data_IF_210149043931
#
_entry.id   IF_210149043931
#
_cell.length_a   1.000
_cell.length_b   1.000
_cell.length_c   1.000
_cell.angle_alpha   90.00
_cell.angle_beta   90.00
_cell.angle_gamma   90.00
#
_symmetry.space_group_name_H-M   'P 1'
#
loop_
_entity.id
_entity.type
_entity.pdbx_description
1 polymer ?
#
# COMPACT_ATOMS: atom_id res chain seq x y z
N UNK A 1 -57.66 6.71 -2.48
CA UNK A 1 -56.54 5.73 -1.42
C UNK A 1 -55.59 5.78 -2.37
N UNK A 2 -54.87 6.68 -2.71
CA UNK A 2 -53.58 6.14 -3.19
C UNK A 2 -52.19 5.67 -2.20
N UNK A 3 -51.69 4.50 -2.47
CA UNK A 3 -50.28 4.38 -0.98
C UNK A 3 -49.43 3.93 -1.68
N UNK A 4 -48.27 5.27 -1.45
CA UNK A 4 -47.19 5.14 -1.67
C UNK A 4 -45.94 3.95 -1.96
N UNK A 5 -46.26 4.06 -3.30
CA UNK A 5 -45.22 3.11 -4.19
C UNK A 5 -43.50 3.80 -4.04
N UNK A 6 -43.07 4.90 -3.49
CA UNK A 6 -41.86 5.32 -4.01
C UNK A 6 -41.00 4.92 -2.76
N UNK A 7 -41.63 4.24 -1.81
CA UNK A 7 -40.17 3.36 -0.79
C UNK A 7 -39.84 2.36 -0.96
N UNK A 8 -39.80 1.85 -1.91
CA UNK A 8 -39.02 0.85 -2.10
C UNK A 8 -38.04 0.39 -3.14
N UNK A 9 -37.75 1.33 -3.70
CA UNK A 9 -36.32 1.74 -4.76
C UNK A 9 -35.26 2.60 -3.61
N UNK A 10 -35.73 2.96 -2.84
CA UNK A 10 -34.58 4.05 -1.92
C UNK A 10 -34.03 2.97 -1.11
N UNK A 11 -34.48 2.04 -0.46
CA UNK A 11 -33.78 0.93 0.47
C UNK A 11 -32.14 0.12 -0.57
N UNK A 12 -32.35 0.06 -2.02
CA UNK A 12 -31.58 -0.47 -2.61
C UNK A 12 -30.02 0.66 -2.64
N UNK A 13 -30.34 1.63 -2.43
CA UNK A 13 -29.03 2.78 -2.85
C UNK A 13 -27.99 2.75 -1.46
N UNK A 14 -28.43 2.56 -0.88
CA UNK A 14 -27.81 2.91 0.36
C UNK A 14 -26.66 1.78 1.05
N UNK A 15 -26.97 1.20 0.28
CA UNK A 15 -25.89 -0.53 0.53
C UNK A 15 -24.63 0.25 0.30
N UNK A 16 -24.18 1.45 -0.83
CA UNK A 16 -22.75 1.52 -1.70
C UNK A 16 -21.70 2.71 -0.98
N UNK A 17 -22.99 3.37 -0.07
CA UNK A 17 -22.32 4.37 0.70
C UNK A 17 -21.53 4.37 1.56
N UNK A 18 -21.58 2.93 2.04
CA UNK A 18 -20.28 2.10 3.19
C UNK A 18 -19.19 2.22 2.73
N UNK A 19 -19.10 1.93 1.31
CA UNK A 19 -17.59 1.62 0.80
C UNK A 19 -16.85 2.50 0.92
N UNK A 20 -17.52 4.10 1.37
CA UNK A 20 -17.21 5.16 0.98
C UNK A 20 -17.63 6.09 1.79
N UNK A 21 -16.86 5.74 3.24
CA UNK A 21 -16.30 6.71 4.26
C UNK A 21 -14.77 7.44 3.08
N UNK A 22 -14.21 8.14 2.79
CA UNK A 22 -13.45 8.89 2.21
C UNK A 22 -12.26 7.58 2.49
N UNK A 23 -11.93 6.90 1.73
CA UNK A 23 -10.32 6.86 1.34
C UNK A 23 -9.96 7.62 1.12
N UNK A 24 -10.18 9.03 1.03
CA UNK A 24 -9.69 9.84 1.95
C UNK A 24 -8.98 10.27 2.57
N UNK A 25 -8.79 9.16 3.46
CA UNK A 25 -7.64 8.97 4.42
C UNK A 25 -6.72 7.49 4.37
N UNK A 26 -5.97 7.50 2.81
CA UNK A 26 -5.14 6.94 2.55
C UNK A 26 -4.00 8.30 2.44
N UNK A 27 -4.15 9.39 2.70
CA UNK A 27 -2.93 9.87 3.66
C UNK A 27 -2.30 9.03 4.38
N UNK A 28 -1.45 8.57 3.46
CA UNK A 28 0.22 8.51 4.33
C UNK A 28 0.49 9.90 4.75
N UNK A 29 0.23 9.51 6.00
CA UNK A 29 0.68 10.77 7.11
C UNK A 29 0.93 11.68 6.30
N UNK A 30 0.79 12.88 5.86
CA UNK A 30 1.43 13.91 5.29
C UNK A 30 3.01 14.14 5.81
N UNK A 31 4.24 13.01 5.05
CA UNK A 31 5.29 12.97 5.41
C UNK A 31 5.83 13.85 4.70
N UNK A 32 6.63 15.01 5.29
CA UNK A 32 7.72 15.10 4.14
C UNK A 32 8.65 13.97 4.39
N UNK A 33 8.59 13.38 3.31
CA UNK A 33 9.63 12.49 2.53
C UNK A 33 10.63 13.49 2.14
N UNK A 34 11.20 14.21 3.13
CA UNK A 34 12.26 14.79 2.49
C UNK A 34 13.15 13.99 2.30
N UNK A 35 12.80 14.24 0.68
CA UNK A 35 13.79 13.95 -0.73
C UNK A 35 15.29 13.63 0.37
N UNK A 36 15.47 13.01 0.73
CA UNK A 36 16.95 12.48 1.64
C UNK A 36 17.83 13.66 0.73
N UNK A 37 18.25 14.89 0.86
CA UNK A 37 18.96 15.40 0.77
C UNK A 37 20.28 14.66 0.63
N UNK A 38 20.35 14.30 -1.19
CA UNK A 38 21.46 13.31 -1.26
C UNK A 38 23.17 14.14 -0.83
N UNK A 39 23.08 15.31 -0.83
CA UNK A 39 23.89 16.37 0.21
C UNK A 39 24.38 16.34 1.67
N UNK A 40 23.48 15.46 2.33
CA UNK A 40 23.72 15.07 4.22
C UNK A 40 24.64 13.73 4.17
N UNK A 41 25.46 13.80 5.21
CA UNK A 41 26.38 12.82 5.07
C UNK A 41 25.66 11.78 5.79
N UNK A 42 26.19 10.30 5.25
CA UNK A 42 25.47 9.09 5.73
C UNK A 42 26.47 8.61 7.13
N UNK A 43 26.18 8.67 8.43
CA UNK A 43 26.32 8.87 9.62
C UNK A 43 26.31 6.66 9.86
N UNK A 44 27.15 6.01 10.12
CA UNK A 44 27.11 4.68 10.92
C UNK A 44 27.56 4.69 11.88
N UNK A 45 26.84 3.58 13.17
CA UNK A 45 27.27 3.56 14.40
C UNK A 45 26.70 2.49 14.13
N UNK A 46 27.56 1.25 15.05
CA UNK A 46 27.42 0.22 15.78
C UNK A 46 28.33 -0.34 16.80
N UNK A 47 27.62 -1.38 17.66
CA UNK A 47 28.22 -1.84 19.09
C UNK A 47 29.26 -2.29 19.36
N UNK A 48 29.28 -3.12 17.84
CA UNK A 48 30.96 -4.07 17.94
C UNK A 48 32.01 -3.62 17.33
N UNK A 49 31.41 -2.75 16.55
CA UNK A 49 32.79 -2.27 15.42
C UNK A 49 32.26 -2.31 13.57
N UNK A 50 32.82 -0.90 13.35
CA UNK A 50 33.09 -1.12 12.08
C UNK A 50 34.21 -1.04 11.21
N UNK A 51 34.47 -2.32 10.31
CA UNK A 51 35.72 -3.19 9.94
C UNK A 51 35.92 -2.06 8.36
N UNK A 52 36.24 -1.36 8.05
CA UNK A 52 37.20 -0.94 6.63
C UNK A 52 37.65 -1.93 5.51
N UNK A 53 36.75 -2.33 4.73
CA UNK A 53 37.72 -3.69 3.95
C UNK A 53 37.43 -2.96 2.60
N UNK A 54 38.94 -2.57 2.52
CA UNK A 54 39.19 -1.32 1.39
C UNK A 54 39.30 -2.16 0.36
N UNK A 55 39.58 -3.27 0.13
CA UNK A 55 39.79 -4.16 -1.17
C UNK A 55 38.36 -4.40 -2.01
N UNK A 56 37.65 -4.56 -1.25
CA UNK A 56 36.02 -4.99 -1.15
C UNK A 56 35.13 -3.68 -1.50
N UNK A 57 35.76 -2.08 -1.16
CA UNK A 57 35.13 -0.91 -0.93
C UNK A 57 34.18 -1.28 -0.05
N UNK A 58 34.32 -1.88 1.37
CA UNK A 58 32.74 -1.43 2.06
C UNK A 58 32.94 -1.16 3.40
N UNK A 59 32.55 -0.74 3.99
CA UNK A 59 32.28 -0.40 5.48
C UNK A 59 31.52 -1.37 6.18
N UNK A 60 31.93 -2.48 6.92
CA UNK A 60 31.29 -3.47 8.17
C UNK A 60 30.63 -2.82 9.08
N UNK A 61 29.77 -2.66 9.48
CA UNK A 61 28.80 -2.83 10.47
C UNK A 61 28.31 -3.74 11.42
N UNK A 62 29.01 -3.97 12.22
CA UNK A 62 27.90 -5.40 13.28
C UNK A 62 28.03 -5.03 14.33
N UNK A 63 26.22 -5.54 15.02
CA UNK A 63 25.89 -5.25 16.29
C UNK A 63 25.23 -4.02 16.33
N UNK A 64 23.85 -3.87 16.08
CA UNK A 64 22.66 -3.44 16.36
C UNK A 64 23.34 -1.76 15.18
N UNK A 65 24.11 -2.16 14.37
CA UNK A 65 24.06 -1.29 13.16
C UNK A 65 22.95 -0.40 12.76
N UNK A 66 23.43 0.54 12.58
CA UNK A 66 22.59 2.03 11.87
C UNK A 66 23.03 2.70 11.19
N UNK A 67 22.37 2.92 9.77
CA UNK A 67 22.81 4.34 8.91
C UNK A 67 21.85 5.18 9.26
N UNK A 68 22.33 6.44 9.39
CA UNK A 68 21.44 7.59 9.17
C UNK A 68 21.68 8.82 8.56
N UNK A 69 20.58 9.20 7.75
CA UNK A 69 21.12 9.92 6.88
C UNK A 69 19.47 11.41 6.97
N UNK A 70 19.70 12.23 7.55
CA UNK A 70 18.80 13.47 8.14
C UNK A 70 17.80 12.29 8.78
N UNK A 71 16.54 12.23 8.64
CA UNK A 71 15.77 11.65 9.11
C UNK A 71 15.44 9.99 8.60
N UNK A 72 16.11 10.14 8.23
CA UNK A 72 15.84 9.13 7.39
C UNK A 72 16.88 7.73 8.34
N UNK A 73 16.76 6.43 8.99
CA UNK A 73 17.45 5.32 9.70
C UNK A 73 17.10 4.16 8.42
N UNK A 74 18.60 3.38 8.68
CA UNK A 74 18.19 1.64 8.67
C UNK A 74 18.93 1.26 9.81
N UNK A 75 18.37 0.22 10.82
CA UNK A 75 19.18 -0.40 11.63
C UNK A 75 19.16 -1.93 11.25
N UNK A 76 19.84 -2.79 11.64
CA UNK A 76 19.98 -4.05 11.43
C UNK A 76 20.92 -4.98 12.15
N UNK A 77 21.15 -6.26 12.64
CA UNK A 77 22.18 -6.81 13.17
C UNK A 77 23.72 -6.52 12.52
N UNK A 78 23.57 -6.49 11.34
CA UNK A 78 24.84 -5.99 10.14
C UNK A 78 24.42 -5.05 9.21
N UNK A 79 24.99 -4.22 8.49
CA UNK A 79 24.95 -3.46 7.69
C UNK A 79 26.44 -3.12 7.24
N UNK A 80 26.15 -3.28 5.85
CA UNK A 80 27.21 -3.24 4.60
C UNK A 80 27.25 -1.91 3.79
N UNK A 81 28.26 -1.22 3.85
CA UNK A 81 27.84 0.70 3.19
C UNK A 81 29.34 0.44 2.14
N UNK A 82 28.48 -0.07 0.78
CA UNK A 82 29.36 0.00 -0.53
C UNK A 82 30.08 1.11 -0.85
N UNK A 83 30.89 1.70 -1.33
CA UNK A 83 31.80 3.13 -1.65
C UNK A 83 32.45 2.82 -2.60
N UNK A 84 32.26 3.90 -3.73
CA UNK A 84 33.57 3.98 -4.75
C UNK A 84 33.83 5.30 -4.43
N UNK A 85 35.27 5.16 -5.28
CA UNK A 85 36.00 6.68 -5.58
C UNK A 85 35.64 7.13 -6.80
N UNK A 86 34.80 8.46 -7.26
CA UNK A 86 34.45 8.98 -7.94
C UNK A 86 35.44 10.85 -8.80
N UNK A 87 35.34 11.03 -9.98
CA UNK A 87 36.34 12.21 -9.74
C UNK A 87 36.28 13.35 -9.07
N UNK A 88 35.06 13.28 -8.32
CA UNK A 88 34.53 14.19 -7.52
C UNK A 88 34.46 14.53 -6.16
N UNK A 89 34.33 12.76 -5.79
CA UNK A 89 33.92 12.42 -4.34
C UNK A 89 35.07 11.36 -3.66
N UNK A 90 35.48 11.24 -2.51
CA UNK A 90 35.88 10.21 -2.73
C UNK A 90 35.05 9.53 -1.50
N UNK A 91 35.44 7.45 -1.44
CA UNK A 91 34.28 7.01 -0.48
C UNK A 91 32.81 7.47 -0.50
N UNK A 92 32.08 7.72 -1.88
CA UNK A 92 30.96 7.63 -2.29
C UNK A 92 30.08 6.68 -1.74
N UNK A 93 29.42 6.23 -0.53
CA UNK A 93 28.24 5.41 -1.13
C UNK A 93 27.28 5.37 -1.28
N UNK A 94 27.33 4.26 -2.52
CA UNK A 94 26.08 4.07 -2.96
C UNK A 94 25.56 3.52 -2.82
N UNK A 95 25.13 2.17 -1.78
CA UNK A 95 24.29 1.36 -1.55
C UNK A 95 24.52 0.82 -0.05
N UNK A 96 23.31 1.07 0.29
CA UNK A 96 23.95 0.05 2.06
C UNK A 96 22.79 -1.26 1.84
N UNK A 97 23.48 -2.29 2.36
CA UNK A 97 22.46 -3.71 2.68
C UNK A 97 22.27 -4.20 3.84
N UNK A 98 21.43 -4.60 4.45
CA UNK A 98 21.15 -4.82 6.14
C UNK A 98 20.42 -6.40 6.03
N UNK A 99 21.00 -7.12 7.20
CA UNK A 99 20.76 -7.90 7.42
C UNK A 99 20.37 -8.30 8.29
N UNK A 100 19.74 -9.23 9.23
CA UNK A 100 19.12 -9.49 10.52
C UNK A 100 18.14 -8.31 11.08
N UNK A 101 16.87 -8.83 11.80
CA UNK A 101 16.19 -7.64 12.64
C UNK A 101 16.39 -6.18 11.80
N UNK A 102 16.20 -5.73 10.34
CA UNK A 102 15.59 -4.87 9.70
C UNK A 102 14.80 -3.94 9.96
N UNK A 103 15.07 -2.76 10.48
CA UNK A 103 14.50 -1.50 10.94
C UNK A 103 14.59 -0.25 9.90
N UNK A 104 13.91 0.18 8.95
CA UNK A 104 14.09 1.21 8.52
C UNK A 104 12.68 2.17 9.32
N UNK A 105 13.39 3.48 9.50
CA UNK A 105 12.48 4.53 10.05
C UNK A 105 12.40 5.89 8.75
N UNK A 106 11.21 6.44 9.24
CA UNK A 106 11.31 8.10 8.88
C UNK A 106 10.60 8.66 9.69
N UNK A 107 10.11 9.60 9.93
CA UNK A 107 9.48 11.06 10.77
C UNK A 107 7.98 9.82 11.07
N UNK A 108 7.67 9.36 10.19
CA UNK A 108 6.05 8.56 10.17
C UNK A 108 6.19 7.60 9.95
N UNK A 109 6.58 6.53 9.59
CA UNK A 109 6.74 5.17 9.11
C UNK A 109 7.78 4.24 9.85
N UNK A 110 7.40 2.82 9.85
CA UNK A 110 8.57 2.00 10.21
C UNK A 110 8.16 0.88 9.20
N UNK A 111 9.67 0.53 8.96
CA UNK A 111 9.51 -0.61 7.82
C UNK A 111 10.29 -1.75 8.92
N UNK A 112 9.82 -2.93 8.56
CA UNK A 112 10.30 -4.15 9.40
C UNK A 112 10.20 -5.41 8.41
N UNK A 113 11.70 -5.98 8.37
CA UNK A 113 11.68 -7.21 7.87
C UNK A 113 12.93 -7.88 8.38
N UNK A 114 14.16 -8.61 7.49
CA UNK A 114 14.88 -9.71 7.96
C UNK A 114 15.93 -9.02 6.84
N UNK A 115 16.45 -8.63 5.29
CA UNK A 115 16.79 -8.13 4.82
C UNK A 115 16.51 -6.52 3.90
N UNK A 116 17.64 -5.77 4.14
CA UNK A 116 16.87 -4.07 3.60
C UNK A 116 18.30 -3.29 2.99
N UNK A 117 18.16 -3.24 1.52
CA UNK A 117 18.72 -2.18 0.69
C UNK A 117 18.23 -1.54 0.48
N UNK A 118 18.91 -0.22 0.69
CA UNK A 118 19.06 0.88 -0.02
C UNK A 118 20.27 1.54 -1.09
N UNK A 119 19.56 1.49 -2.33
CA UNK A 119 20.54 1.50 -3.31
C UNK A 119 20.02 3.29 -3.70
N UNK A 120 21.17 4.01 -3.63
CA UNK A 120 21.00 5.79 -3.89
C UNK A 120 21.06 5.63 -4.87
N UNK A 121 21.84 5.07 -6.02
CA UNK A 121 21.90 5.62 -7.49
C UNK A 121 20.53 5.86 -8.01
N UNK A 122 19.90 4.03 -7.74
CA UNK A 122 18.75 4.15 -7.86
C UNK A 122 17.44 4.64 -7.34
N UNK A 123 17.65 5.63 -6.20
CA UNK A 123 16.82 5.90 -5.39
C UNK A 123 15.40 4.69 -4.45
N UNK A 124 15.97 3.82 -4.12
CA UNK A 124 15.18 2.39 -4.63
C UNK A 124 15.48 1.95 -2.93
N UNK A 125 14.86 2.05 -2.10
CA UNK A 125 14.29 0.81 -1.03
C UNK A 125 13.34 -0.27 -1.37
N UNK A 126 14.53 -1.26 -0.73
CA UNK A 126 13.91 -3.02 -0.94
C UNK A 126 14.04 -3.44 0.81
N UNK A 127 12.41 -4.17 1.55
CA UNK A 127 12.70 -4.71 2.46
C UNK A 127 12.29 -6.48 2.17
N UNK A 128 13.01 -7.13 2.79
CA UNK A 128 12.43 -8.22 1.92
C UNK A 128 12.52 -9.52 3.34
N UNK A 129 12.33 -10.56 3.25
CA UNK A 129 12.21 -11.97 4.08
C UNK A 129 11.28 -11.62 5.06
N UNK A 130 10.99 -12.26 6.27
CA UNK A 130 10.07 -12.73 6.99
C UNK A 130 9.33 -12.00 8.14
N UNK A 131 7.90 -11.83 8.15
CA UNK A 131 7.34 -11.10 8.45
C UNK A 131 7.34 -9.38 8.61
N UNK A 132 7.12 -9.03 6.65
CA UNK A 132 7.41 -7.60 6.24
C UNK A 132 6.20 -7.20 6.66
N UNK A 133 6.62 -5.66 7.20
CA UNK A 133 5.50 -5.22 7.97
C UNK A 133 5.80 -3.68 7.90
N UNK A 134 4.98 -2.37 7.31
CA UNK A 134 5.16 -1.04 7.31
C UNK A 134 4.02 -0.59 8.11
N UNK A 135 4.49 0.31 8.85
CA UNK A 135 3.35 0.59 10.05
C UNK A 135 3.89 2.22 10.04
N UNK A 136 2.68 3.11 9.51
CA UNK A 136 2.32 4.48 10.03
C UNK A 136 1.64 4.49 10.89
N UNK A 137 1.67 3.98 11.95
CA UNK A 137 0.65 4.37 13.13
C UNK A 137 -0.49 4.38 12.69
N UNK A 138 -1.47 4.70 11.30
CA UNK A 138 -2.58 4.64 11.19
C UNK A 138 -3.31 3.45 10.14
N UNK A 139 -2.38 3.09 8.85
CA UNK A 139 -2.00 2.02 8.04
C UNK A 139 -1.14 0.97 8.80
N UNK A 140 -1.23 -0.32 8.27
CA UNK A 140 -0.50 -1.58 8.29
C UNK A 140 -0.60 -2.18 7.32
N UNK A 141 0.71 -2.21 6.87
CA UNK A 141 0.32 -2.74 5.10
C UNK A 141 1.94 -3.99 5.11
N UNK A 142 1.09 -5.39 4.91
CA UNK A 142 2.33 -6.21 4.91
C UNK A 142 2.34 -6.93 3.38
N UNK A 143 3.43 -7.88 3.65
CA UNK A 143 3.76 -8.56 2.14
C UNK A 143 4.54 -9.52 2.41
N UNK A 144 4.78 -10.67 1.76
CA UNK A 144 5.07 -11.62 1.85
C UNK A 144 6.86 -12.19 1.23
N UNK A 145 6.60 -11.75 -0.12
CA UNK A 145 7.75 -11.21 -1.21
C UNK A 145 9.06 -10.37 -0.47
N UNK A 146 8.25 -8.88 -0.57
CA UNK A 146 9.16 -7.62 -0.66
C UNK A 146 8.20 -6.54 -0.65
N UNK A 147 8.70 -5.53 0.31
CA UNK A 147 8.27 -4.12 0.28
C UNK A 147 9.00 -3.38 -0.54
N UNK A 148 8.64 -2.54 -1.84
CA UNK A 148 10.04 -1.72 -2.19
C UNK A 148 9.44 0.13 -2.21
N UNK A 149 9.94 1.05 -2.39
CA UNK A 149 9.88 2.21 -2.29
C UNK A 149 10.95 2.81 -3.21
N UNK A 150 10.21 3.19 -4.57
CA UNK A 150 10.72 4.09 -5.58
C UNK A 150 10.64 5.68 -5.73
N UNK A 151 11.64 6.12 -4.70
CA UNK A 151 11.86 8.09 -4.71
C UNK A 151 11.32 8.18 -5.82
N UNK A 152 12.35 8.44 -6.75
CA UNK A 152 12.17 9.06 -7.92
C UNK A 152 10.91 9.15 -8.87
N UNK A 153 10.37 7.47 -8.84
CA UNK A 153 9.31 7.88 -9.31
C UNK A 153 8.11 7.41 -8.94
N UNK A 154 8.12 7.57 -6.98
CA UNK A 154 7.09 8.31 -6.01
C UNK A 154 6.29 6.78 -6.39
N UNK A 155 7.01 5.75 -6.07
CA UNK A 155 6.28 4.40 -6.31
C UNK A 155 6.78 3.60 -4.91
N UNK A 156 5.29 3.33 -4.72
CA UNK A 156 5.41 2.16 -3.79
C UNK A 156 4.47 0.42 -4.22
N UNK A 157 5.45 -0.57 -3.63
CA UNK A 157 5.00 -1.68 -3.98
C UNK A 157 5.03 -3.10 -2.79
N UNK A 158 3.92 -3.80 -3.09
CA UNK A 158 3.85 -4.47 -1.68
C UNK A 158 3.74 -5.80 -2.68
N UNK A 159 4.52 -7.15 -2.46
CA UNK A 159 4.42 -8.27 -3.33
C UNK A 159 4.05 -9.52 -2.54
N UNK A 160 3.86 -10.30 -2.67
CA UNK A 160 3.38 -11.29 -2.10
C UNK A 160 2.38 -11.49 -1.13
N UNK A 161 0.95 -11.83 -1.81
CA UNK A 161 0.03 -11.88 -0.63
C UNK A 161 -0.29 -10.79 0.39
N UNK A 162 -0.38 -9.13 -0.49
CA UNK A 162 -0.07 -8.20 -0.11
C UNK A 162 -1.24 -7.85 1.03
N UNK A 163 -1.13 -6.94 1.69
CA UNK A 163 -2.40 -6.60 2.40
C UNK A 163 -2.14 -5.14 2.74
N UNK A 164 -3.15 -4.07 3.17
CA UNK A 164 -3.46 -3.09 3.44
C UNK A 164 -4.26 -2.99 4.34
N UNK A 165 -4.32 -2.58 5.68
CA UNK A 165 -5.44 -2.80 6.89
C UNK A 165 -5.41 -1.33 7.71
N UNK A 166 -6.25 -0.43 7.35
CA UNK A 166 -6.64 1.00 8.56
C UNK A 166 -8.12 0.72 8.50
N UNK A 167 -8.45 0.69 10.40
CA UNK A 167 -9.08 0.17 10.89
C UNK A 167 -10.23 -1.19 11.13
N UNK A 168 -11.04 -1.00 10.90
CA UNK A 168 -11.47 -2.15 10.25
C UNK A 168 -11.77 -2.80 8.60
N UNK A 169 -10.79 -1.97 8.00
CA UNK A 169 -11.01 -2.67 6.39
C UNK A 169 -9.70 -2.69 6.06
N UNK A 170 -9.59 -3.91 5.07
CA UNK A 170 -8.41 -4.10 4.75
C UNK A 170 -8.80 -4.80 3.10
N UNK A 171 -7.60 -4.36 2.46
CA UNK A 171 -7.62 -4.53 1.03
C UNK A 171 -6.78 -5.92 1.17
N UNK A 172 -6.48 -7.17 0.57
CA UNK A 172 -5.42 -8.30 -0.03
C UNK A 172 -5.61 -8.26 -1.54
N UNK A 173 -4.23 -8.15 -2.11
CA UNK A 173 -3.73 -8.51 -3.33
C UNK A 173 -2.86 -9.36 -3.39
N UNK A 174 -2.15 -10.25 -4.95
CA UNK A 174 -1.25 -10.66 -4.70
C UNK A 174 0.14 -9.42 -4.85
N UNK A 175 -0.79 -8.23 -5.72
CA UNK A 175 0.50 -6.98 -5.99
C UNK A 175 -0.69 -6.09 -5.01
N UNK A 176 -0.08 -4.93 -4.55
CA UNK A 176 -0.52 -4.27 -4.12
C UNK A 176 0.80 -2.42 -4.53
N UNK A 177 -0.02 -1.45 -5.75
CA UNK A 177 1.10 -0.79 -6.01
C UNK A 177 0.27 0.88 -5.39
N UNK A 178 1.12 1.93 -5.27
CA UNK A 178 0.46 2.88 -4.91
C UNK A 178 1.56 4.16 -5.23
N UNK A 179 0.80 4.53 -6.50
CA UNK A 179 1.54 6.30 -7.03
C UNK A 179 1.72 7.30 -6.51
N UNK A 180 2.10 7.72 -6.11
CA UNK A 180 2.21 9.03 -5.47
C UNK A 180 2.49 10.42 -6.23
N UNK A 181 1.86 11.72 -5.74
CA UNK A 181 2.50 12.92 -6.15
C UNK A 181 2.59 13.46 -4.66
N UNK A 182 3.52 14.64 -5.03
CA UNK A 182 4.16 15.41 -4.54
C UNK A 182 2.70 16.83 -4.33
N UNK A 183 2.06 17.13 -3.37
CA UNK A 183 1.35 18.48 -3.13
C UNK A 183 2.16 19.61 -2.98
N UNK A 184 1.26 21.27 -2.88
CA UNK A 184 1.80 22.45 -2.67
C UNK A 184 2.85 22.71 -1.92
N UNK A 185 2.68 21.48 -0.61
CA UNK A 185 3.47 21.59 0.40
C UNK A 185 4.72 20.78 0.87
N UNK A 186 4.91 20.19 -0.48
CA UNK A 186 6.09 19.03 -0.74
C UNK A 186 5.57 17.73 0.08
N UNK A 187 4.50 17.55 0.34
CA UNK A 187 3.89 16.20 0.80
C UNK A 187 3.27 15.23 -0.13
N UNK A 188 3.80 13.75 0.13
CA UNK A 188 3.21 12.69 -0.70
C UNK A 188 1.62 12.54 -0.63
N UNK A 189 1.18 12.34 -1.55
CA UNK A 189 -0.29 12.04 -1.94
C UNK A 189 -0.42 10.80 -2.25
N UNK A 190 -1.50 9.79 -2.22
CA UNK A 190 -1.99 9.29 -3.14
C UNK A 190 -2.33 9.65 -3.91
N UNK A 191 -1.96 9.25 -5.41
CA UNK A 191 -2.83 9.52 -6.75
C UNK A 191 -3.83 7.93 -7.38
N UNK A 192 -2.92 6.79 -6.89
CA UNK A 192 -3.71 5.74 -7.54
C UNK A 192 -3.08 4.82 -6.76
N UNK A 193 -4.06 4.10 -6.82
CA UNK A 193 -3.52 2.50 -5.82
C UNK A 193 -4.22 1.87 -7.05
N UNK A 194 -3.16 0.55 -7.33
CA UNK A 194 -3.75 -0.39 -8.19
C UNK A 194 -3.67 -2.19 -6.73
N UNK A 195 -4.63 -2.91 -7.38
CA UNK A 195 -4.37 -4.14 -6.79
C UNK A 195 -4.56 -5.11 -7.75
N UNK A 196 -3.87 -6.38 -7.78
CA UNK A 196 -4.08 -7.05 -8.89
C UNK A 196 -3.44 -8.59 -8.01
N UNK A 197 -4.12 -9.65 -8.70
CA UNK A 197 -4.08 -10.61 -8.68
C UNK A 197 -4.83 -11.45 -7.26
N UNK A 198 -6.15 -11.34 -7.51
CA UNK A 198 -6.95 -11.73 -6.37
C UNK A 198 -7.22 -10.56 -5.44
N UNK A 199 -7.82 -9.84 -5.93
CA UNK A 199 -8.33 -8.79 -5.02
C UNK A 199 -9.69 -9.14 -3.80
N UNK A 200 -9.33 -9.06 -3.11
CA UNK A 200 -10.33 -9.28 -1.52
C UNK A 200 -10.35 -7.71 -0.88
N UNK A 201 -11.91 -7.26 -0.94
CA UNK A 201 -11.52 -6.16 -0.17
C UNK A 201 -12.71 -6.65 1.18
N UNK A 202 -12.77 -6.39 2.31
CA UNK A 202 -12.95 -6.78 3.64
C UNK A 202 -13.17 -4.98 4.55
N UNK A 203 -14.18 -5.53 4.97
CA UNK A 203 -14.92 -3.84 6.04
C UNK A 203 -15.97 -4.76 7.01
N UNK A 204 -16.23 -4.07 7.69
CA UNK A 204 -17.14 -4.08 9.30
C UNK A 204 -18.58 -5.35 8.29
N UNK A 205 -19.05 -5.07 7.28
CA UNK A 205 -20.19 -5.15 6.48
C UNK A 205 -20.61 -5.77 5.32
N UNK A 206 -19.12 -5.47 4.73
CA UNK A 206 -19.30 -6.17 3.18
C UNK A 206 -17.87 -7.00 3.01
N UNK A 207 -17.65 -8.31 2.26
CA UNK A 207 -16.73 -8.68 1.42
C UNK A 207 -16.50 -8.34 0.02
N UNK A 208 -15.99 -8.14 -0.41
CA UNK A 208 -15.89 -7.82 -2.20
C UNK A 208 -14.47 -8.63 -2.42
N UNK A 209 -15.03 -9.06 -4.02
CA UNK A 209 -13.76 -10.09 -4.42
C UNK A 209 -13.98 -9.60 -6.32
N UNK A 210 -12.91 -9.61 -6.66
CA UNK A 210 -12.51 -8.79 -8.11
C UNK A 210 -10.81 -9.85 -8.27
N UNK A 211 -10.98 -9.91 -9.54
CA UNK A 211 -9.03 -9.73 -10.15
C UNK A 211 -8.42 -9.08 -9.62
N UNK A 212 -8.99 -7.70 -10.35
CA UNK A 212 -8.00 -6.49 -9.80
C UNK A 212 -8.73 -5.32 -9.99
N UNK A 213 -8.64 -4.48 -9.54
CA UNK A 213 -8.68 -3.30 -8.72
C UNK A 213 -7.91 -1.74 -8.62
N UNK A 214 -8.18 -0.78 -9.16
CA UNK A 214 -8.17 0.50 -9.42
C UNK A 214 -8.88 1.48 -8.55
N UNK A 215 -8.03 2.42 -7.51
CA UNK A 215 -8.61 3.76 -7.11
C UNK A 215 -8.01 4.47 -7.22
N UNK A 216 -8.71 5.20 -8.16
CA UNK A 216 -7.78 6.48 -8.65
C UNK A 216 -8.04 8.00 -7.85
N UNK A 217 -7.66 8.21 -6.61
CA UNK A 217 -8.17 9.25 -5.55
C UNK A 217 -8.40 10.22 -6.00
N UNK A 218 -7.76 10.79 -6.83
CA UNK A 218 -8.05 11.84 -7.54
C UNK A 218 -9.40 12.56 -7.86
N UNK A 219 -9.80 11.28 -8.75
CA UNK A 219 -11.04 11.25 -9.37
C UNK A 219 -12.26 10.87 -8.53
N UNK A 220 -11.83 10.09 -7.12
CA UNK A 220 -12.69 9.34 -6.13
C UNK A 220 -13.49 8.29 -7.04
N UNK A 221 -12.59 7.72 -7.63
CA UNK A 221 -13.40 6.78 -8.85
C UNK A 221 -13.05 4.87 -8.05
N UNK A 222 -13.50 4.08 -7.55
CA UNK A 222 -12.92 3.03 -7.58
C UNK A 222 -13.44 2.07 -8.86
N UNK A 223 -12.65 1.30 -9.31
CA UNK A 223 -12.95 0.19 -10.67
C UNK A 223 -12.46 -1.18 -10.00
N UNK A 224 -13.43 -1.98 -9.98
CA UNK A 224 -12.92 -3.47 -9.66
C UNK A 224 -13.55 -3.98 -10.86
N UNK A 225 -12.52 -4.92 -11.21
CA UNK A 225 -12.46 -6.00 -12.79
C UNK A 225 -12.43 -7.54 -12.64
N UNK A 226 -13.60 -8.01 -13.52
CA UNK A 226 -13.17 -9.92 -13.30
C UNK A 226 -13.61 -10.76 -12.36
N UNK A 227 -14.44 -11.09 -12.95
CA UNK A 227 -15.21 -12.12 -11.44
C UNK A 227 -15.98 -11.17 -9.97
N UNK A 228 -16.45 -9.88 -10.46
CA UNK A 228 -16.31 -9.33 -9.34
C UNK A 228 -17.73 -9.75 -8.70
N UNK A 229 -17.88 -10.20 -7.48
CA UNK A 229 -18.70 -10.58 -6.23
C UNK A 229 -18.72 -9.68 -5.12
N UNK A 230 -19.76 -8.98 -4.54
CA UNK A 230 -20.13 -8.45 -3.76
C UNK A 230 -21.15 -9.09 -2.70
N UNK A 231 -20.57 -8.92 -1.48
CA UNK A 231 -21.49 -10.12 -0.46
C UNK A 231 -21.85 -8.87 0.68
N UNK A 232 -23.14 -9.08 1.19
CA UNK A 232 -23.40 -8.16 2.42
C UNK A 232 -24.09 -8.69 3.03
N UNK A 233 -23.66 -9.59 4.41
CA UNK A 233 -25.14 -10.26 4.72
C UNK A 233 -24.93 -11.84 4.36
N UNK A 234 -26.43 -11.60 3.96
CA UNK A 234 -27.30 -12.61 3.04
C UNK A 234 -27.00 -11.94 1.46
N UNK A 235 -27.15 -11.24 1.12
CA UNK A 235 -27.35 -10.21 0.13
C UNK A 235 -26.19 -10.57 -0.99
N UNK A 236 -25.96 -10.59 -1.87
CA UNK A 236 -24.94 -11.45 -3.18
C UNK A 236 -25.30 -10.34 -4.10
N UNK A 237 -24.31 -9.54 -4.79
CA UNK A 237 -24.31 -8.98 -6.68
C UNK A 237 -23.00 -9.83 -7.25
N UNK A 238 -23.11 -9.81 -8.33
CA UNK A 238 -22.14 -10.99 -9.19
C UNK A 238 -22.08 -9.99 -10.54
N UNK A 239 -21.09 -9.62 -10.76
CA UNK A 239 -20.94 -8.92 -12.30
C UNK A 239 -19.35 -9.13 -12.89
N UNK A 240 -19.02 -8.71 -13.63
CA UNK A 240 -17.78 -8.33 -14.67
C UNK A 240 -17.00 -6.90 -14.06
N UNK A 241 -17.80 -6.24 -13.67
CA UNK A 241 -16.84 -4.91 -13.63
C UNK A 241 -17.75 -4.25 -12.41
N UNK A 242 -17.10 -3.78 -11.87
CA UNK A 242 -17.72 -2.66 -10.87
C UNK A 242 -17.13 -1.53 -10.94
N UNK A 243 -18.06 -0.36 -10.97
CA UNK A 243 -17.56 0.96 -10.66
C UNK A 243 -18.33 2.08 -9.69
N UNK A 244 -17.50 2.55 -8.70
CA UNK A 244 -17.88 3.06 -7.82
C UNK A 244 -17.33 4.50 -7.82
N UNK A 245 -17.94 5.62 -8.00
CA UNK A 245 -17.78 6.87 -7.92
C UNK A 245 -18.09 7.42 -6.67
N UNK A 246 -17.01 8.24 -6.03
CA UNK A 246 -17.47 8.28 -3.98
C UNK A 246 -17.77 9.76 -4.12
N UNK A 247 -17.29 10.87 -5.52
CA UNK A 247 -18.07 12.12 -4.88
C UNK A 247 -20.01 11.83 -5.42
N UNK A 248 -19.74 11.19 -6.05
CA UNK A 248 -21.36 10.97 -6.60
C UNK A 248 -22.27 10.12 -5.70
N UNK A 249 -21.90 8.62 -5.20
CA UNK A 249 -22.23 8.08 -4.39
C UNK A 249 -23.07 7.04 -5.60
N UNK A 250 -22.82 7.26 -6.84
CA UNK A 250 -22.98 6.41 -7.95
C UNK A 250 -22.06 5.11 -7.70
N UNK A 251 -23.16 3.74 -7.90
CA UNK A 251 -22.21 2.65 -8.24
C UNK A 251 -23.04 1.90 -9.20
N UNK A 252 -22.17 1.50 -10.48
CA UNK A 252 -22.89 0.46 -11.46
C UNK A 252 -21.88 -0.74 -11.17
N UNK A 253 -22.90 -1.61 -11.20
CA UNK A 253 -22.42 -3.27 -11.54
C UNK A 253 -22.69 -3.73 -12.90
N UNK A 254 -21.52 -3.94 -13.65
CA UNK A 254 -21.61 -4.15 -15.08
C UNK A 254 -21.17 -6.24 -15.63
N UNK A 255 -21.83 -6.69 -16.34
CA UNK A 255 -21.24 -7.66 -16.99
C UNK A 255 -20.71 -7.47 -18.60
N UNK A 256 -19.74 -7.45 -18.48
CA UNK A 256 -18.80 -7.86 -19.56
C UNK A 256 -18.06 -9.10 -20.26
N UNK A 257 -18.37 -9.82 -20.98
CA UNK A 257 -17.37 -11.00 -21.38
C UNK A 257 -16.02 -10.78 -21.72
N UNK A 258 -15.78 -9.76 -21.95
CA UNK A 258 -14.27 -9.09 -22.33
C UNK A 258 -13.31 -9.63 -20.86
N UNK A 259 -13.96 -9.52 -19.45
CA UNK A 259 -13.26 -9.87 -18.58
C UNK A 259 -13.71 -10.41 -17.65
N UNK A 260 -14.17 -11.50 -18.44
CA UNK A 260 -14.15 -13.12 -17.57
C UNK A 260 -15.74 -13.29 -16.92
N UNK A 261 -16.58 -12.32 -17.67
CA UNK A 261 -17.67 -12.21 -16.86
C UNK A 261 -18.91 -13.17 -17.15
N UNK A 262 -20.08 -13.46 -16.53
CA UNK A 262 -21.11 -14.08 -17.22
C UNK A 262 -22.06 -13.45 -17.73
N UNK A 263 -22.70 -13.95 -18.27
CA UNK A 263 -23.39 -12.64 -19.49
C UNK A 263 -24.37 -11.87 -18.78
N UNK A 264 -24.84 -12.11 -17.68
CA UNK A 264 -25.74 -10.90 -16.74
C UNK A 264 -25.24 -10.75 -15.60
N UNK A 265 -25.69 -9.19 -14.80
CA UNK A 265 -25.69 -8.86 -13.87
C UNK A 265 -26.09 -10.03 -12.97
N UNK A 266 -25.86 -10.21 -11.57
CA UNK A 266 -26.50 -11.22 -11.08
C UNK A 266 -27.14 -10.52 -9.73
N UNK A 267 -28.10 -10.36 -9.32
CA UNK A 267 -28.02 -9.85 -7.43
C UNK A 267 -29.31 -11.11 -6.98
N UNK A 268 -28.88 -11.63 -5.54
CA UNK A 268 -29.63 -12.34 -4.59
C UNK A 268 -30.06 -11.84 -3.19
N UNK A 269 -31.09 -11.67 -3.29
CA UNK A 269 -31.51 -10.40 -1.87
C UNK A 269 -32.60 -11.23 -1.46
N UNK A 270 -32.69 -11.43 0.12
CA UNK A 270 -33.04 -12.22 1.01
C UNK A 270 -34.17 -11.25 1.63
N UNK A 271 -35.51 -11.74 1.81
CA UNK A 271 -36.04 -10.77 2.71
C UNK A 271 -36.13 -10.72 3.79
N UNK A 272 -36.29 -9.74 4.64
CA UNK A 272 -36.05 -10.17 6.26
C UNK A 272 -37.51 -10.49 6.57
N UNK A 273 -37.10 -11.85 7.14
CA UNK A 273 -38.93 -11.85 7.58
C UNK A 273 -39.25 -10.87 8.65
N UNK A 274 -40.48 -10.09 8.94
CA UNK A 274 -40.74 -9.51 9.95
C UNK A 274 -41.05 -10.22 11.28
N UNK A 275 -40.62 -10.06 12.37
CA UNK A 275 -40.91 -10.24 13.55
C UNK A 275 -41.89 -10.06 13.62
N UNK A 276 -42.98 -11.01 13.70
CA UNK A 276 -44.40 -10.68 14.36
C UNK A 276 -44.01 -10.41 15.75
N UNK A 277 -44.83 -9.16 15.75
CA UNK A 277 -44.79 -8.28 17.10
C UNK A 277 -46.44 -8.99 17.82
#
# INVERSE_FOLDING_TARGET
>A
MKRNEKNLLLATLFALRILVAPLSGIILASSKISQSNSSQPIAIDADQGIEWLSEDKVYLARGNASAKQGDFSMQADILKAFYRNTKSKKDEIYRIEATGQVIIRNLVQNVFGENGVYDLDRSLIVVSGKNLRLDTGKEIVRAEEGLEFWQKSMLAVARGNASATRQDRTIRANLLTVQFIEDKNGNLTAKQIDAQGGVLITTASEVIVGNEGVYNVIEELVTLSGNVKITRGENQLNGSLAEVNLQSGVSRLISDKSLGGTKKVRGLFIPREKSAE
#
